data_IF_242618777793
#
_entry.id   IF_242618777793
#
_cell.length_a   1.000
_cell.length_b   1.000
_cell.length_c   1.000
_cell.angle_alpha   90.00
_cell.angle_beta   90.00
_cell.angle_gamma   90.00
#
_symmetry.space_group_name_H-M   'P 1'
#
loop_
_entity.id
_entity.type
_entity.pdbx_description
1 polymer ?
#
# COMPACT_ATOMS: atom_id res chain seq x y z
N UNK A 1 16.83 12.40 24.57
CA UNK A 1 16.49 12.56 23.26
C UNK A 1 15.29 12.14 22.62
N UNK A 2 15.13 13.11 21.63
CA UNK A 2 13.98 14.00 21.04
C UNK A 2 12.61 12.88 20.35
N UNK A 3 11.68 12.26 21.61
CA UNK A 3 10.31 11.66 20.86
C UNK A 3 9.85 13.06 19.97
N UNK A 4 10.23 12.53 18.89
CA UNK A 4 9.13 13.55 17.54
C UNK A 4 7.85 12.91 17.48
N UNK A 5 6.60 13.10 17.95
CA UNK A 5 5.75 12.79 17.95
C UNK A 5 5.00 13.47 16.62
N UNK A 6 4.90 13.07 15.78
CA UNK A 6 3.39 13.43 14.85
C UNK A 6 2.79 12.68 13.64
N UNK A 7 2.34 11.49 14.75
CA UNK A 7 1.16 10.55 14.55
C UNK A 7 -0.10 11.13 14.18
N UNK A 8 -0.12 11.90 13.96
CA UNK A 8 -1.81 13.26 14.13
C UNK A 8 -2.89 12.51 13.06
N UNK A 9 -3.50 11.86 13.45
CA UNK A 9 -4.63 11.56 13.39
C UNK A 9 -5.46 11.04 11.75
N UNK A 10 -5.31 9.91 11.43
CA UNK A 10 -6.91 9.51 10.91
C UNK A 10 -6.92 8.01 10.58
N UNK A 11 -7.30 7.30 10.64
CA UNK A 11 -7.54 5.63 9.61
C UNK A 11 -6.38 4.94 10.28
N UNK A 12 -6.75 4.34 11.19
CA UNK A 12 -6.07 3.11 11.59
C UNK A 12 -7.02 1.95 10.90
N UNK A 13 -6.84 1.85 9.34
CA UNK A 13 -7.93 0.71 8.78
C UNK A 13 -7.70 -0.11 9.03
N UNK A 14 -8.60 -0.78 9.50
CA UNK A 14 -9.20 -2.00 10.23
C UNK A 14 -7.92 -3.32 9.62
N UNK A 15 -7.05 -3.99 10.22
CA UNK A 15 -6.12 -4.65 10.19
C UNK A 15 -6.61 -6.50 10.45
N UNK A 16 -8.19 -6.05 10.31
CA UNK A 16 -8.70 -7.48 10.75
C UNK A 16 -9.57 -7.59 9.45
N UNK A 17 -7.86 -8.90 9.16
CA UNK A 17 -8.50 -10.36 8.45
C UNK A 17 -7.25 -10.59 8.00
N UNK A 18 -6.50 -11.89 8.60
CA UNK A 18 -6.47 -13.17 8.02
C UNK A 18 -6.24 -14.49 9.43
N UNK A 19 -7.02 -14.81 9.26
CA UNK A 19 -8.07 -16.24 10.28
C UNK A 19 -7.07 -17.45 9.65
N UNK A 20 -6.46 -17.41 8.59
CA UNK A 20 -5.39 -18.73 7.47
C UNK A 20 -4.41 -18.37 7.65
N UNK A 21 -3.79 -18.51 8.33
CA UNK A 21 -2.22 -18.75 7.65
C UNK A 21 -1.73 -20.10 6.88
N UNK A 22 -1.96 -19.62 5.86
CA UNK A 22 -0.89 -20.35 4.45
C UNK A 22 0.15 -20.14 4.10
N UNK A 23 1.45 -21.00 4.64
CA UNK A 23 2.63 -20.90 4.34
C UNK A 23 2.69 -19.71 2.66
N UNK A 24 3.28 -18.86 3.63
CA UNK A 24 3.93 -17.05 3.18
C UNK A 24 4.92 -18.01 1.82
N UNK A 25 5.09 -17.77 0.58
CA UNK A 25 6.11 -17.75 -0.20
C UNK A 25 6.87 -16.82 0.17
N UNK A 26 8.38 -17.38 0.12
CA UNK A 26 9.79 -16.16 0.06
C UNK A 26 8.83 -14.40 -0.09
N UNK A 27 9.25 -13.63 0.97
CA UNK A 27 8.86 -12.63 0.74
C UNK A 27 9.66 -11.90 -0.15
N UNK A 28 11.26 -12.48 -0.75
CA UNK A 28 11.70 -11.48 -1.28
C UNK A 28 11.28 -11.61 -3.01
N UNK A 29 11.13 -10.66 -3.68
CA UNK A 29 10.52 -10.59 -5.15
C UNK A 29 8.38 -10.73 -4.89
N UNK A 30 8.22 -10.82 -4.00
CA UNK A 30 6.99 -11.41 -4.21
C UNK A 30 5.72 -10.02 -4.17
N UNK A 31 4.56 -10.24 -4.39
CA UNK A 31 3.49 -9.26 -4.66
C UNK A 31 3.30 -8.87 -3.62
N UNK A 32 3.45 -9.40 -2.29
CA UNK A 32 3.64 -8.55 -1.21
C UNK A 32 4.15 -7.18 -1.04
N UNK A 33 5.42 -7.72 -1.00
CA UNK A 33 6.70 -6.75 -0.78
C UNK A 33 6.27 -5.63 -2.08
N UNK A 34 6.00 -5.44 -3.10
CA UNK A 34 5.21 -4.14 -3.60
C UNK A 34 3.89 -3.35 -3.12
N UNK A 35 3.36 -4.74 -2.23
CA UNK A 35 2.13 -3.73 -2.21
C UNK A 35 2.49 -2.94 -0.58
N UNK A 36 3.65 -3.88 0.24
CA UNK A 36 4.08 -2.93 1.03
C UNK A 36 4.26 -1.83 0.91
N UNK A 37 5.26 -1.51 -0.17
CA UNK A 37 5.84 -0.25 -0.75
C UNK A 37 4.88 0.72 -1.19
N UNK A 38 3.61 0.06 -2.45
CA UNK A 38 2.75 0.86 -2.70
C UNK A 38 2.23 1.78 -1.09
N UNK A 39 1.60 0.84 -0.16
CA UNK A 39 1.13 1.60 1.50
C UNK A 39 1.83 2.14 1.17
N UNK A 40 3.36 2.30 2.09
CA UNK A 40 4.53 3.03 2.67
C UNK A 40 4.28 4.07 1.56
N UNK A 41 3.98 4.15 0.60
CA UNK A 41 4.67 5.58 -0.57
C UNK A 41 3.07 6.12 -0.02
N UNK A 42 2.19 5.99 -0.08
CA UNK A 42 0.70 6.61 -0.02
C UNK A 42 0.60 6.87 1.20
N UNK A 43 1.48 6.37 2.14
CA UNK A 43 1.40 6.92 3.93
C UNK A 43 1.58 8.67 3.88
N UNK A 44 2.61 8.98 2.77
CA UNK A 44 2.94 10.26 2.37
C UNK A 44 1.67 11.04 2.00
N UNK A 45 1.26 10.92 1.11
CA UNK A 45 -0.24 11.60 0.54
C UNK A 45 -0.73 10.81 -0.44
N UNK A 46 -1.76 10.72 -1.10
CA UNK A 46 -2.66 10.91 -2.18
C UNK A 46 -0.92 11.40 -3.42
N UNK A 47 -1.30 10.03 -4.12
CA UNK A 47 -0.20 10.02 -5.65
C UNK A 47 -0.65 9.81 -6.77
N UNK A 48 -0.59 10.40 -7.54
CA UNK A 48 -0.56 9.98 -9.09
C UNK A 48 -0.03 8.51 -9.38
N UNK A 49 -0.64 7.93 -10.41
CA UNK A 49 -0.90 6.19 -10.80
C UNK A 49 0.73 5.98 -11.11
N UNK A 50 0.68 7.10 -12.04
CA UNK A 50 2.85 7.15 -12.94
C UNK A 50 3.77 6.81 -11.64
N UNK A 51 3.63 8.41 -11.02
CA UNK A 51 4.64 8.46 -10.14
C UNK A 51 4.62 7.16 -9.28
N UNK A 52 3.15 6.84 -8.78
CA UNK A 52 3.23 5.76 -8.06
C UNK A 52 3.83 4.38 -8.34
N UNK A 53 4.20 4.01 -9.81
CA UNK A 53 4.55 3.36 -10.32
C UNK A 53 6.16 3.19 -10.74
N UNK A 54 6.32 4.83 -10.76
CA UNK A 54 7.58 5.08 -11.38
C UNK A 54 8.62 4.79 -9.61
N UNK A 55 7.98 4.90 -8.65
CA UNK A 55 8.88 5.11 -6.80
C UNK A 55 8.17 3.62 -6.94
N UNK A 56 7.62 2.80 -7.30
CA UNK A 56 8.05 1.00 -7.61
C UNK A 56 9.39 0.77 -8.16
N UNK A 57 9.59 1.57 -9.14
CA UNK A 57 10.64 1.02 -9.81
C UNK A 57 10.05 0.03 -11.57
N UNK A 58 8.76 0.31 -11.35
CA UNK A 58 8.52 -0.14 -12.58
C UNK A 58 8.29 -1.69 -12.71
N UNK A 59 8.57 -1.99 -11.62
CA UNK A 59 8.09 -3.21 -11.23
C UNK A 59 6.61 -4.31 -11.72
N UNK A 60 6.87 -5.57 -12.62
CA UNK A 60 5.66 -5.96 -13.60
C UNK A 60 5.01 -6.40 -12.52
N UNK A 61 4.90 -6.20 -11.03
CA UNK A 61 3.91 -6.98 -10.27
C UNK A 61 3.58 -5.64 -9.67
N UNK A 62 3.32 -4.70 -9.82
CA UNK A 62 2.72 -3.49 -9.55
C UNK A 62 1.51 -3.54 -10.31
N UNK A 63 0.90 -3.79 -11.08
CA UNK A 63 -0.33 -4.10 -11.54
C UNK A 63 -1.13 -5.10 -10.93
N UNK A 64 -0.70 -5.92 -10.49
CA UNK A 64 -1.22 -7.26 -9.58
C UNK A 64 -1.45 -6.63 -8.06
N UNK A 65 -0.24 -5.84 -7.67
CA UNK A 65 -0.07 -5.33 -6.55
C UNK A 65 -1.36 -4.39 -6.55
N UNK A 66 -1.48 -3.42 -7.11
CA UNK A 66 -2.39 -2.39 -7.05
C UNK A 66 -3.66 -2.78 -6.67
N UNK A 67 -4.18 -4.00 -7.91
CA UNK A 67 -5.50 -4.31 -8.40
C UNK A 67 -5.73 -4.90 -7.10
N UNK A 68 -4.82 -5.64 -6.70
CA UNK A 68 -5.33 -6.75 -5.08
C UNK A 68 -5.49 -5.18 -3.84
N UNK A 69 -4.32 -4.62 -3.66
CA UNK A 69 -4.87 -3.21 -2.68
C UNK A 69 -6.03 -2.82 -3.10
N UNK A 70 -6.27 -2.27 -4.03
CA UNK A 70 -8.01 -2.10 -4.63
C UNK A 70 -9.36 -2.98 -4.33
N UNK A 71 -9.10 -4.80 -4.65
CA UNK A 71 -10.31 -5.18 -4.62
C UNK A 71 -10.28 -5.71 -3.00
N UNK A 72 -9.28 -5.28 -1.80
CA UNK A 72 -8.88 -5.54 -0.87
C UNK A 72 -9.82 -4.15 -0.11
N UNK A 73 -10.00 -2.74 -0.92
CA UNK A 73 -10.36 -1.93 -0.43
C UNK A 73 -9.52 -1.09 0.43
N UNK A 74 -8.23 -1.53 0.79
CA UNK A 74 -7.14 -0.44 1.15
C UNK A 74 -6.71 0.83 0.39
N UNK A 75 -6.68 0.80 -0.71
CA UNK A 75 -6.50 1.96 -2.32
C UNK A 75 -8.01 2.29 -2.38
N UNK A 76 -7.87 3.49 -2.45
CA UNK A 76 -9.11 4.15 -3.56
C UNK A 76 -8.44 4.85 -4.40
N UNK A 77 -9.01 5.12 -6.02
CA UNK A 77 -8.50 5.67 -7.39
C UNK A 77 -9.61 7.03 -7.09
N UNK A 78 -9.13 8.37 -7.21
CA UNK A 78 -9.93 9.34 -7.26
C UNK A 78 -9.20 10.67 -8.09
N UNK A 79 -9.78 11.19 -8.68
CA UNK A 79 -9.43 12.01 -10.19
C UNK A 79 -7.72 11.52 -10.80
N UNK A 80 -7.70 10.41 -10.87
CA UNK A 80 -5.92 9.93 -11.04
C UNK A 80 -4.93 10.23 -10.34
N UNK A 81 -5.52 10.61 -9.53
CA UNK A 81 -4.64 9.93 -7.47
C UNK A 81 -5.02 9.07 -7.08
N UNK A 82 -3.92 7.96 -6.32
CA UNK A 82 -4.41 7.25 -5.78
C UNK A 82 -4.04 7.31 -4.22
N UNK A 83 -5.07 7.21 -3.55
CA UNK A 83 -4.86 7.47 -1.97
C UNK A 83 -5.41 6.05 -1.13
N UNK A 84 -5.08 5.98 0.20
CA UNK A 84 -5.12 5.20 0.96
C UNK A 84 -7.13 5.08 1.00
N UNK A 85 -7.72 4.01 1.33
CA UNK A 85 -9.22 4.61 1.91
C UNK A 85 -9.50 4.59 3.11
N UNK A 86 -10.26 5.17 3.62
CA UNK A 86 -10.43 5.62 4.98
C UNK A 86 -11.84 4.85 5.50
#
# INVERSE_FOLDING_TARGET
>A
MDYGASLKSRGLGRLSTSKHYKKQSPLKGSVREVRGQIIRLLTTGPMAAKVLMHECGDDARYPRALTGLKSDGLITEANGMIRLTN
#
